data_IF_661336640893
#
_entry.id   IF_661336640893
#
_cell.length_a   1.000
_cell.length_b   1.000
_cell.length_c   1.000
_cell.angle_alpha   90.00
_cell.angle_beta   90.00
_cell.angle_gamma   90.00
#
_symmetry.space_group_name_H-M   'P 1'
#
loop_
_entity.id
_entity.type
_entity.pdbx_description
1 polymer ?
#
# COMPACT_ATOMS: atom_id res chain seq x y z
N UNK A 1 -4.18 -6.77 24.27
CA UNK A 1 -5.41 -7.20 23.07
C UNK A 1 -4.14 -6.75 22.13
N UNK A 2 -4.25 -7.74 20.96
CA UNK A 2 -3.36 -7.27 19.85
C UNK A 2 -3.48 -6.04 19.25
N UNK A 3 -4.50 -5.44 18.82
CA UNK A 3 -4.74 -4.19 18.74
C UNK A 3 -4.02 -2.52 19.25
N UNK A 4 -4.14 -2.97 20.34
CA UNK A 4 -3.44 -1.75 21.33
C UNK A 4 -1.64 -1.94 21.33
N UNK A 5 -1.24 -3.21 20.92
CA UNK A 5 0.08 -3.53 20.71
C UNK A 5 0.46 -2.58 19.39
N UNK A 6 -0.37 -3.01 18.35
CA UNK A 6 -0.35 -2.62 16.54
C UNK A 6 0.01 -1.35 16.64
N UNK A 7 -1.41 -0.75 17.64
CA UNK A 7 -1.22 0.87 17.33
C UNK A 7 0.02 1.69 17.96
N UNK A 8 0.85 1.01 19.05
CA UNK A 8 2.13 1.50 19.62
C UNK A 8 3.18 1.55 18.54
N UNK A 9 3.19 0.62 17.72
CA UNK A 9 3.86 -0.02 16.28
C UNK A 9 3.95 0.54 15.70
N UNK A 10 2.46 0.90 15.02
CA UNK A 10 2.33 2.25 14.31
C UNK A 10 2.71 3.43 14.39
N UNK A 11 2.89 4.21 15.90
CA UNK A 11 3.03 5.51 15.72
C UNK A 11 3.87 5.86 16.59
N UNK A 12 5.29 6.50 16.47
CA UNK A 12 6.01 7.14 17.25
C UNK A 12 7.67 6.09 16.99
N UNK A 13 8.62 6.36 17.49
CA UNK A 13 9.47 6.01 17.58
C UNK A 13 10.37 4.54 16.86
N UNK A 14 9.49 3.71 17.26
CA UNK A 14 9.72 2.28 17.27
C UNK A 14 9.12 2.32 15.47
N UNK A 15 7.75 3.05 15.16
CA UNK A 15 7.57 2.34 14.36
C UNK A 15 8.52 2.22 12.75
N UNK A 16 8.96 3.32 12.95
CA UNK A 16 9.86 2.97 11.63
C UNK A 16 11.10 1.57 11.56
N UNK A 17 11.61 1.84 13.03
CA UNK A 17 12.53 0.42 13.36
C UNK A 17 11.75 -0.93 13.08
N UNK A 18 10.76 -1.10 13.08
CA UNK A 18 10.05 -2.02 13.43
C UNK A 18 9.20 -2.71 11.81
N UNK A 19 9.21 -1.36 10.73
CA UNK A 19 8.80 -1.34 10.13
C UNK A 19 10.36 -1.76 8.79
N UNK A 20 11.01 -1.15 9.00
CA UNK A 20 12.57 -1.20 7.98
C UNK A 20 13.03 -2.92 8.61
N UNK A 21 12.97 -3.28 10.04
CA UNK A 21 12.46 -5.28 10.35
C UNK A 21 12.24 -5.61 9.43
N UNK A 22 10.50 -5.67 9.50
CA UNK A 22 9.90 -6.14 8.27
C UNK A 22 10.25 -6.47 7.16
N UNK A 23 10.62 -4.84 6.31
CA UNK A 23 11.20 -5.29 5.28
C UNK A 23 12.34 -6.13 5.05
N UNK A 24 13.21 -5.53 5.91
CA UNK A 24 14.75 -6.77 5.96
C UNK A 24 13.74 -8.55 5.42
N UNK A 25 13.24 -8.77 6.67
CA UNK A 25 12.65 -10.05 6.62
C UNK A 25 12.24 -10.54 5.21
N UNK A 26 11.14 -9.84 4.82
CA UNK A 26 11.09 -9.79 3.30
C UNK A 26 12.17 -9.93 2.42
N UNK A 27 13.01 -9.19 2.59
CA UNK A 27 14.23 -9.30 1.31
C UNK A 27 14.74 -10.98 1.45
N UNK A 28 14.92 -10.83 3.06
CA UNK A 28 15.17 -12.30 2.96
C UNK A 28 14.30 -13.52 2.31
N UNK A 29 13.32 -13.38 2.43
CA UNK A 29 12.49 -14.49 1.59
C UNK A 29 12.27 -14.37 0.30
N UNK A 30 13.13 -13.50 -0.62
CA UNK A 30 12.70 -13.34 -1.95
C UNK A 30 13.39 -14.28 -2.99
N UNK A 31 14.75 -14.71 -2.40
CA UNK A 31 15.51 -15.46 -3.26
C UNK A 31 14.57 -17.08 -3.19
N UNK A 32 13.87 -17.45 -1.99
CA UNK A 32 12.96 -18.38 -1.96
C UNK A 32 11.90 -18.22 -3.03
N UNK A 33 10.85 -17.19 -3.09
CA UNK A 33 9.92 -16.85 -3.89
C UNK A 33 10.64 -16.67 -5.10
N UNK A 34 11.21 -16.31 -5.78
CA UNK A 34 12.14 -16.75 -7.23
C UNK A 34 12.27 -18.10 -7.11
N UNK A 35 12.27 -18.72 -7.04
CA UNK A 35 12.50 -20.28 -6.96
C UNK A 35 10.90 -20.79 -7.49
N UNK A 36 9.91 -20.04 -7.17
CA UNK A 36 8.43 -20.55 -7.27
C UNK A 36 8.12 -20.00 -8.47
N UNK A 37 8.14 -18.26 -8.17
CA UNK A 37 7.83 -17.59 -9.50
C UNK A 37 8.74 -16.02 -9.29
N UNK A 38 9.28 -15.77 -10.37
CA UNK A 38 10.19 -14.40 -10.07
C UNK A 38 9.56 -13.22 -10.00
N UNK A 39 8.22 -13.47 -10.90
CA UNK A 39 7.22 -12.31 -10.96
C UNK A 39 6.58 -12.01 -9.60
N UNK A 40 6.52 -12.62 -8.38
CA UNK A 40 5.79 -12.43 -7.54
C UNK A 40 6.01 -11.34 -6.49
N UNK A 41 5.34 -10.46 -6.21
CA UNK A 41 5.29 -9.32 -5.41
C UNK A 41 4.66 -9.66 -3.73
N UNK A 42 5.64 -8.79 -2.63
CA UNK A 42 4.92 -8.85 -1.68
C UNK A 42 4.14 -7.41 -0.94
N UNK A 43 3.12 -7.95 -0.42
CA UNK A 43 2.69 -6.55 0.02
C UNK A 43 3.01 -6.14 1.64
N UNK A 44 3.51 -5.18 1.24
CA UNK A 44 3.49 -4.66 3.62
C UNK A 44 2.88 -3.37 3.84
N UNK A 45 2.75 -3.05 4.88
CA UNK A 45 1.63 -2.40 5.24
C UNK A 45 3.15 -1.12 5.77
N UNK A 46 2.79 0.06 5.23
CA UNK A 46 3.61 1.59 5.93
C UNK A 46 2.52 2.11 6.60
N UNK A 47 3.34 2.21 8.08
CA UNK A 47 3.01 3.37 9.00
C UNK A 47 2.76 4.79 8.52
N UNK A 48 1.79 5.64 9.00
CA UNK A 48 0.96 6.86 8.64
C UNK A 48 2.34 7.55 8.67
N UNK A 49 3.23 7.68 9.71
CA UNK A 49 3.85 8.38 10.51
C UNK A 49 5.38 8.49 9.55
N UNK A 50 5.39 7.33 8.36
CA UNK A 50 6.64 7.18 7.14
C UNK A 50 6.22 8.20 6.13
N UNK A 51 5.30 8.48 6.12
CA UNK A 51 5.01 8.83 4.68
C UNK A 51 5.27 10.51 4.67
N UNK A 52 5.83 11.25 5.87
CA UNK A 52 6.25 12.19 6.25
C UNK A 52 7.96 12.17 6.72
N UNK A 53 8.95 10.67 6.16
CA UNK A 53 9.78 10.72 6.92
C UNK A 53 10.73 11.19 5.52
N UNK A 54 11.24 12.05 5.73
CA UNK A 54 11.82 11.93 4.42
C UNK A 54 13.33 11.45 4.43
N UNK A 55 13.75 10.97 5.20
CA UNK A 55 15.00 9.54 4.92
C UNK A 55 14.31 8.50 4.50
N UNK A 56 13.08 7.89 5.06
CA UNK A 56 12.47 6.74 4.22
C UNK A 56 13.01 6.20 3.35
N UNK A 57 12.88 6.27 2.06
CA UNK A 57 13.02 6.16 0.94
C UNK A 57 14.58 5.87 0.33
N UNK A 58 15.43 6.59 1.18
CA UNK A 58 16.93 6.39 0.74
C UNK A 58 17.36 4.81 1.73
N UNK A 59 16.94 5.13 2.82
CA UNK A 59 17.06 3.95 3.86
C UNK A 59 16.70 2.75 3.20
N UNK A 60 15.13 2.56 2.54
CA UNK A 60 14.51 1.16 2.02
C UNK A 60 15.83 1.25 0.22
N UNK A 61 15.86 1.75 -0.20
CA UNK A 61 16.80 1.83 -1.10
C UNK A 61 18.13 1.29 -0.39
N UNK A 62 18.47 1.43 0.48
CA UNK A 62 20.15 0.78 0.92
C UNK A 62 19.73 -0.37 1.23
N UNK A 63 18.13 -1.01 1.72
CA UNK A 63 18.20 -2.00 1.93
C UNK A 63 17.91 -2.78 0.99
N UNK A 64 17.27 -3.22 -0.07
CA UNK A 64 17.32 -3.06 -1.54
C UNK A 64 18.15 -3.27 -1.97
N UNK A 65 19.30 -2.47 -2.13
CA UNK A 65 20.73 -2.31 -3.02
C UNK A 65 21.39 -3.90 -2.17
N UNK A 66 21.65 -3.26 -1.00
CA UNK A 66 22.41 -4.57 -0.21
C UNK A 66 22.33 -6.19 -0.32
N UNK A 67 20.81 -6.36 -0.28
CA UNK A 67 20.42 -7.64 -0.81
C UNK A 67 20.40 -8.16 -2.24
N UNK A 68 20.48 -7.30 -3.36
CA UNK A 68 20.33 -7.49 -5.04
C UNK A 68 19.07 -7.23 -5.35
N UNK A 69 18.10 -6.69 -4.21
CA UNK A 69 16.93 -6.90 -4.80
C UNK A 69 15.93 -6.01 -5.72
N UNK A 70 15.10 -6.20 -6.30
CA UNK A 70 14.35 -5.09 -6.97
C UNK A 70 13.10 -4.58 -6.18
N UNK A 71 13.07 -3.51 -6.22
CA UNK A 71 12.00 -2.04 -5.93
C UNK A 71 10.85 -2.80 -6.41
N UNK A 72 10.35 -3.18 -7.26
CA UNK A 72 9.40 -3.85 -8.23
C UNK A 72 8.86 -4.72 -7.08
N UNK A 73 9.34 -5.93 -6.66
CA UNK A 73 9.12 -6.69 -5.83
C UNK A 73 8.13 -6.04 -4.37
N UNK A 74 8.48 -5.25 -3.74
CA UNK A 74 7.21 -4.83 -2.78
C UNK A 74 6.92 -3.53 -3.41
N UNK A 75 5.31 -3.93 -2.96
CA UNK A 75 4.29 -2.87 -2.87
C UNK A 75 3.75 -2.47 -1.37
N UNK A 76 4.21 -1.77 -0.93
CA UNK A 76 3.71 -0.65 0.18
C UNK A 76 2.44 0.14 0.47
N UNK A 77 1.45 -1.20 0.62
CA UNK A 77 0.48 -0.54 1.47
C UNK A 77 0.13 1.03 2.30
N UNK A 78 -0.94 1.43 2.26
CA UNK A 78 -1.12 2.64 2.66
C UNK A 78 -2.93 3.12 2.54
N UNK A 79 -3.23 3.17 4.15
CA UNK A 79 -4.65 3.58 4.19
C UNK A 79 -5.23 4.98 3.47
N UNK A 80 -6.13 4.65 2.99
CA UNK A 80 -6.75 6.05 2.31
C UNK A 80 -6.86 7.69 3.71
N UNK A 81 -6.93 6.88 4.61
CA UNK A 81 -7.07 8.29 5.92
C UNK A 81 -5.60 8.45 6.27
N UNK A 82 -4.87 7.68 6.60
CA UNK A 82 -3.18 7.94 6.64
C UNK A 82 -2.50 9.17 4.80
N UNK A 83 -3.01 8.78 3.91
CA UNK A 83 -2.11 9.46 3.14
C UNK A 83 -2.90 10.86 2.71
N UNK A 84 -4.39 11.21 3.41
CA UNK A 84 -5.37 12.31 3.32
C UNK A 84 -5.03 12.99 4.73
N UNK A 85 -4.99 12.75 5.82
CA UNK A 85 -4.22 13.68 6.53
C UNK A 85 -2.96 14.56 6.49
N UNK A 86 -2.09 13.89 5.87
CA UNK A 86 -1.18 15.19 5.13
C UNK A 86 -0.59 14.62 3.33
N UNK A 87 -1.72 15.68 2.76
CA UNK A 87 -1.68 14.86 1.96
C UNK A 87 -0.77 15.40 0.80
N UNK A 88 -0.26 16.67 0.83
CA UNK A 88 0.97 17.37 0.45
C UNK A 88 2.23 16.63 0.42
N UNK A 89 2.38 16.47 1.82
CA UNK A 89 3.81 15.21 2.17
C UNK A 89 4.07 14.11 1.96
N UNK A 90 2.61 13.47 1.89
CA UNK A 90 2.51 11.99 1.26
C UNK A 90 2.35 11.78 0.00
N UNK A 91 1.87 12.77 -0.63
CA UNK A 91 2.34 12.45 -2.36
C UNK A 91 3.62 12.59 -2.43
N UNK A 92 4.19 13.85 -1.79
CA UNK A 92 6.03 13.60 -2.21
C UNK A 92 7.22 12.12 -1.92
N UNK A 93 6.49 11.72 -0.69
CA UNK A 93 7.05 10.68 -0.34
C UNK A 93 6.74 9.43 -1.40
N UNK A 94 5.24 9.41 -1.86
CA UNK A 94 5.10 8.53 -2.52
C UNK A 94 5.33 7.98 -3.88
N UNK A 95 5.59 9.60 -4.16
CA UNK A 95 6.21 9.96 -5.96
C UNK A 95 7.86 9.27 -5.94
N UNK A 96 8.31 9.95 -4.74
CA UNK A 96 9.62 9.71 -4.83
C UNK A 96 10.03 7.79 -4.49
N UNK A 97 8.91 7.13 -3.68
CA UNK A 97 9.17 5.26 -3.60
C UNK A 97 8.24 4.79 -4.74
N UNK A 98 7.74 6.02 -6.06
CA UNK A 98 7.14 5.13 -7.37
C UNK A 98 8.43 5.42 -8.41
N UNK A 99 9.11 6.60 -8.20
CA UNK A 99 10.07 7.10 -8.83
C UNK A 99 11.48 5.85 -9.08
N UNK A 100 11.60 5.11 -7.60
CA UNK A 100 12.54 4.07 -7.35
C UNK A 100 12.23 2.81 -7.75
N UNK A 101 10.95 2.77 -8.18
CA UNK A 101 10.47 1.35 -8.75
C UNK A 101 9.31 0.61 -7.80
N UNK A 102 8.99 1.13 -6.72
CA UNK A 102 8.27 0.17 -5.47
C UNK A 102 6.82 0.32 -6.05
N UNK A 103 6.29 -0.76 -5.75
CA UNK A 103 4.55 -0.45 -5.93
C UNK A 103 4.25 0.26 -4.70
N UNK A 104 2.62 1.40 -5.10
CA UNK A 104 2.06 1.50 -3.61
C UNK A 104 0.36 1.02 -4.12
N UNK A 105 0.11 0.20 -2.80
CA UNK A 105 -1.41 0.26 -2.97
C UNK A 105 -2.18 1.34 -2.22
N UNK A 106 -3.10 1.22 -2.62
CA UNK A 106 -4.45 1.95 -1.08
C UNK A 106 -5.31 1.15 -1.21
N UNK A 107 -5.02 0.97 0.55
CA UNK A 107 -5.84 0.07 1.42
C UNK A 107 -7.56 0.57 1.83
N UNK A 108 -8.22 0.01 2.10
CA UNK A 108 -9.43 0.29 2.47
C UNK A 108 -10.44 1.11 1.53
N UNK A 109 -10.14 1.22 0.68
CA UNK A 109 -11.01 2.14 -0.39
C UNK A 109 -12.25 2.04 -0.43
N UNK A 110 -12.93 3.11 -0.43
CA UNK A 110 -14.37 3.41 0.04
C UNK A 110 -14.68 3.71 1.36
N UNK A 111 -13.77 3.31 2.60
CA UNK A 111 -14.21 3.46 3.64
C UNK A 111 -14.18 5.10 4.29
N UNK A 112 -13.44 5.84 3.13
CA UNK A 112 -13.01 7.38 3.78
C UNK A 112 -13.70 8.14 2.67
N UNK A 113 -12.91 9.75 2.98
CA UNK A 113 -13.69 10.41 2.63
C UNK A 113 -12.57 11.21 1.39
N UNK A 114 -12.03 10.21 0.29
CA UNK A 114 -11.16 11.01 -0.65
C UNK A 114 -11.85 11.34 -1.92
N UNK A 115 -11.62 12.63 -2.37
CA UNK A 115 -12.40 12.62 -3.76
C UNK A 115 -11.73 12.17 -4.82
N UNK A 116 -12.37 11.59 -5.71
CA UNK A 116 -11.74 11.13 -6.90
C UNK A 116 -10.50 12.01 -7.65
N UNK A 117 -10.67 12.77 -7.47
CA UNK A 117 -9.41 14.13 -7.62
C UNK A 117 -8.39 13.83 -7.35
N UNK A 118 -8.12 13.30 -5.67
CA UNK A 118 -6.98 13.20 -4.60
C UNK A 118 -6.22 11.89 -5.15
N UNK A 119 -7.62 10.76 -5.56
CA UNK A 119 -7.19 9.53 -5.96
C UNK A 119 -6.27 9.57 -7.35
N UNK A 120 -6.32 10.71 -8.03
CA UNK A 120 -6.11 10.61 -9.54
C UNK A 120 -4.41 11.19 -9.56
N UNK A 121 -4.54 12.27 -7.72
CA UNK A 121 -3.27 12.67 -8.13
C UNK A 121 -1.80 11.91 -7.65
N UNK A 122 -2.24 11.09 -6.82
CA UNK A 122 -1.53 9.83 -6.00
C UNK A 122 -1.10 8.85 -7.08
N UNK A 123 0.30 8.33 -7.02
CA UNK A 123 1.27 7.58 -7.81
C UNK A 123 0.86 6.39 -7.69
N UNK A 124 -0.78 5.43 -7.12
CA UNK A 124 -0.78 4.42 -6.68
C UNK A 124 -0.70 3.61 -7.68
N UNK A 125 -0.45 1.95 -7.82
CA UNK A 125 -0.59 1.02 -8.42
C UNK A 125 -1.50 0.02 -8.61
N UNK A 126 -1.82 -0.07 -7.34
CA UNK A 126 -2.92 -0.45 -6.80
C UNK A 126 -4.16 -0.25 -5.84
N UNK A 127 -5.16 -0.75 -5.83
CA UNK A 127 -6.25 -0.50 -5.29
C UNK A 127 -7.22 -1.18 -4.91
N UNK A 128 -7.34 -1.75 -3.42
CA UNK A 128 -7.99 -2.59 -2.46
C UNK A 128 -9.33 -2.23 -2.00
N UNK A 129 -10.13 -2.84 -2.91
CA UNK A 129 -11.47 -2.80 -2.24
C UNK A 129 -11.79 -3.30 -1.28
N UNK A 130 -12.63 -2.78 -0.04
CA UNK A 130 -12.72 -3.12 1.05
C UNK A 130 -13.86 -4.31 0.91
N UNK A 131 -13.81 -5.34 1.75
CA UNK A 131 -14.74 -6.12 1.66
C UNK A 131 -15.84 -6.24 2.25
N UNK A 132 -16.67 -4.55 2.77
CA UNK A 132 -17.56 -4.71 2.59
C UNK A 132 -18.74 -4.13 1.36
N UNK A 133 -18.09 -3.94 0.51
CA UNK A 133 -18.37 -3.76 -0.81
C UNK A 133 -18.32 -4.94 -1.27
N UNK A 134 -17.32 -5.53 -1.78
CA UNK A 134 -17.20 -7.04 -2.14
C UNK A 134 -18.14 -7.95 -1.89
N UNK A 135 -18.33 -8.26 -0.27
CA UNK A 135 -19.34 -9.05 0.13
C UNK A 135 -20.39 -9.07 0.30
N UNK A 136 -21.22 -9.75 0.22
CA UNK A 136 -22.92 -9.81 -0.74
C UNK A 136 -23.00 -9.03 -1.71
N UNK A 137 -22.31 -8.32 -2.71
CA UNK A 137 -22.35 -7.64 -3.72
C UNK A 137 -23.20 -8.11 -4.61
N UNK A 138 -23.10 -9.34 -4.35
CA UNK A 138 -24.30 -10.55 -5.84
C UNK A 138 -25.58 -10.11 -5.05
N UNK A 139 -25.95 -10.84 -4.10
CA UNK A 139 -27.14 -10.18 -3.87
C UNK A 139 -27.62 -8.65 -3.33
N UNK A 140 -26.63 -7.96 -3.53
CA UNK A 140 -27.38 -5.98 -2.91
C UNK A 140 -26.91 -5.56 -4.17
N UNK A 141 -28.17 -5.01 -5.20
CA UNK A 141 -27.58 -3.98 -5.96
C UNK A 141 -26.84 -2.75 -6.49
N UNK A 142 -27.35 -2.49 -4.70
CA UNK A 142 -26.48 -1.20 -4.61
C UNK A 142 -25.14 -1.40 -4.38
N UNK A 143 -24.73 -2.14 -3.69
CA UNK A 143 -23.07 -2.91 -3.43
C UNK A 143 -22.54 -3.25 -4.78
N UNK A 144 -23.41 -4.09 -5.82
CA UNK A 144 -22.47 -4.23 -7.06
C UNK A 144 -22.63 -3.01 -7.92
N UNK A 145 -23.22 -1.88 -7.45
CA UNK A 145 -23.10 -0.78 -8.39
C UNK A 145 -21.86 -0.16 -7.86
N UNK A 146 -21.59 -0.07 -6.31
CA UNK A 146 -20.26 0.73 -6.16
C UNK A 146 -19.59 -0.19 -6.00
N UNK A 147 -19.09 -1.23 -6.32
CA UNK A 147 -18.30 -2.52 -6.68
C UNK A 147 -17.55 -2.13 -8.16
N UNK A 148 -18.98 -2.34 -9.36
CA UNK A 148 -18.34 -1.83 -10.52
C UNK A 148 -18.13 -0.61 -10.55
N UNK A 149 -18.37 1.03 -9.73
CA UNK A 149 -17.88 1.83 -10.06
C UNK A 149 -16.11 2.61 -9.78
N UNK A 150 -16.14 1.64 -8.80
CA UNK A 150 -14.50 1.08 -7.98
C UNK A 150 -13.83 0.53 -9.35
N UNK A 151 -13.99 -0.58 -9.61
CA UNK A 151 -13.60 -1.18 -10.99
C UNK A 151 -13.40 -0.43 -12.33
N UNK A 152 -14.40 0.21 -12.71
CA UNK A 152 -14.36 1.42 -13.64
C UNK A 152 -13.31 2.65 -13.38
N UNK A 153 -12.96 2.66 -12.14
CA UNK A 153 -11.80 4.31 -11.97
C UNK A 153 -10.56 2.94 -11.83
N UNK A 154 -10.75 1.72 -11.40
CA UNK A 154 -9.42 0.97 -11.82
C UNK A 154 -8.85 0.99 -13.11
N UNK A 155 -9.50 0.81 -14.06
CA UNK A 155 -9.44 0.60 -15.43
C UNK A 155 -8.98 2.02 -15.97
N UNK A 156 -9.76 3.03 -15.56
CA UNK A 156 -9.51 4.05 -16.35
C UNK A 156 -7.98 4.74 -15.96
N UNK A 157 -7.81 4.43 -14.60
CA UNK A 157 -6.63 5.32 -14.16
C UNK A 157 -5.07 4.39 -14.35
N UNK A 158 -5.67 3.17 -14.97
CA UNK A 158 -4.22 1.87 -14.85
C UNK A 158 -4.01 1.08 -13.62
N UNK A 159 -5.11 1.08 -12.48
CA UNK A 159 -4.48 0.62 -11.64
C UNK A 159 -5.05 -0.68 -11.51
N UNK A 160 -4.14 -1.75 -10.86
CA UNK A 160 -4.45 -3.44 -10.23
C UNK A 160 -5.39 -2.67 -9.19
N UNK A 161 -6.90 -3.97 -9.74
CA UNK A 161 -7.79 -3.54 -8.51
C UNK A 161 -7.34 -5.14 -7.44
N UNK A 162 -7.80 -4.89 -6.52
CA UNK A 162 -7.71 -6.46 -5.66
C UNK A 162 -8.80 -5.69 -4.69
N UNK A 163 -9.49 -7.66 -4.55
CA UNK A 163 -10.92 -7.74 -3.79
C UNK A 163 -10.41 -8.02 -2.56
N UNK A 164 -10.62 -7.84 -1.31
CA UNK A 164 -10.55 -8.40 -0.37
C UNK A 164 -12.00 -8.97 0.10
N UNK A 165 -11.73 -9.59 1.31
CA UNK A 165 -12.44 -11.55 1.90
C UNK A 165 -13.43 -11.70 0.43
N UNK A 166 -13.12 -12.35 -0.23
CA UNK A 166 -13.46 -13.18 -0.72
C UNK A 166 -13.19 -14.73 -0.08
#
# INVERSE_FOLDING_TARGET
MPATFIEHLETGVLAKQHFLYQITHILEIIPELDSINPNLTINANMPVSLLVDPSLVEELLQLFTQHGADPQRLILEVTETSVMSNLKASLTTLARLRMKGFGISMDDYGTGYSSMQQLAKCPFTELKIDRSFVHNSASNPKLLSILNAALGICKQLQLTSVAEGV
#
